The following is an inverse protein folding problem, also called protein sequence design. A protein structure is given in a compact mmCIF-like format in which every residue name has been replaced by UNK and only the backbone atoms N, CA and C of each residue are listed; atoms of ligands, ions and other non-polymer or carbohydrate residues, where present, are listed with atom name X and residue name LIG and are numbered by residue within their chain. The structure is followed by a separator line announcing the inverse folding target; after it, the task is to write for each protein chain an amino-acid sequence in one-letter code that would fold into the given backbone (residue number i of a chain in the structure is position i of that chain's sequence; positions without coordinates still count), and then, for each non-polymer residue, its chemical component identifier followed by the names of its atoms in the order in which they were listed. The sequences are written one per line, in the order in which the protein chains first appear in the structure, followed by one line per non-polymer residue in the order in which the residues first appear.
data_IF_941399542201
#
_entry.id   IF_941399542201
#
_cell.length_a   1.000
_cell.length_b   1.000
_cell.length_c   1.000
_cell.angle_alpha   90.00
_cell.angle_beta   90.00
_cell.angle_gamma   90.00
#
_symmetry.space_group_name_H-M   'P 1'
#
loop_
_entity.id
_entity.type
_entity.pdbx_description
1 polymer ?
#
# COMPACT_ATOMS: atom_id res chain seq x y z
N UNK A 1 -15.34 -43.74 -9.32
CA UNK A 1 -14.55 -42.57 -8.77
C UNK A 1 -14.82 -41.39 -9.41
N UNK A 2 -15.75 -41.43 -10.60
CA UNK A 2 -16.14 -40.27 -10.84
C UNK A 2 -17.23 -38.91 -9.79
N UNK A 3 -17.72 -40.20 -9.17
CA UNK A 3 -18.81 -39.04 -8.29
C UNK A 3 -18.66 -38.74 -7.38
N UNK A 4 -17.63 -39.19 -6.41
CA UNK A 4 -16.46 -38.84 -5.18
C UNK A 4 -15.74 -37.79 -5.16
N UNK A 5 -15.30 -37.63 -6.86
CA UNK A 5 -14.43 -36.27 -7.26
C UNK A 5 -15.14 -35.13 -6.88
N UNK A 6 -16.43 -35.44 -7.95
CA UNK A 6 -17.44 -33.94 -8.02
C UNK A 6 -18.15 -33.70 -7.03
N UNK A 7 -18.58 -34.88 -6.15
CA UNK A 7 -18.76 -34.31 -4.88
C UNK A 7 -17.78 -33.52 -3.57
N UNK A 8 -16.75 -33.82 -4.01
CA UNK A 8 -15.52 -33.20 -3.20
C UNK A 8 -15.42 -31.25 -3.71
N UNK A 9 -15.50 -31.91 -5.45
CA UNK A 9 -15.65 -30.22 -5.53
C UNK A 9 -16.39 -29.66 -5.22
N UNK A 10 -17.56 -30.31 -5.54
CA UNK A 10 -18.80 -29.59 -5.16
C UNK A 10 -19.07 -29.16 -3.83
N UNK A 11 -18.51 -29.90 -2.97
CA UNK A 11 -18.31 -29.37 -1.43
C UNK A 11 -17.26 -28.40 -1.09
N UNK A 12 -16.23 -28.29 -2.00
CA UNK A 12 -15.34 -27.47 -1.46
C UNK A 12 -15.59 -26.08 -2.22
N UNK A 13 -16.60 -26.27 -3.75
CA UNK A 13 -17.42 -24.67 -4.09
C UNK A 13 -18.62 -24.00 -3.03
N UNK A 14 -19.16 -25.29 -2.40
CA UNK A 14 -20.16 -24.83 -1.34
C UNK A 14 -19.03 -23.96 0.05
N UNK A 15 -17.99 -24.88 0.32
CA UNK A 15 -17.45 -24.12 1.76
C UNK A 15 -17.06 -22.68 1.31
N UNK A 16 -16.45 -22.76 -0.02
CA UNK A 16 -16.19 -20.95 -0.62
C UNK A 16 -17.17 -20.34 -0.79
N UNK A 17 -18.63 -20.06 -0.58
CA UNK A 17 -19.63 -19.77 -0.95
C UNK A 17 -20.10 -19.24 0.06
N UNK A 18 -19.34 -18.86 1.73
CA UNK A 18 -19.95 -18.26 2.91
C UNK A 18 -19.35 -16.98 2.69
N UNK A 19 -20.52 -15.87 2.27
CA UNK A 19 -20.18 -14.42 2.21
C UNK A 19 -19.18 -13.80 3.08
N UNK A 20 -18.34 -13.23 2.15
CA UNK A 20 -16.77 -12.67 2.91
C UNK A 20 -17.73 -11.90 4.20
N UNK A 21 -16.93 -12.31 5.54
CA UNK A 21 -17.37 -11.48 6.54
C UNK A 21 -17.03 -10.61 6.67
N UNK A 22 -17.94 -9.12 6.67
CA UNK A 22 -17.15 -7.75 7.03
C UNK A 22 -15.83 -7.65 8.06
N UNK A 23 -15.77 -8.77 9.09
CA UNK A 23 -14.26 -8.76 9.83
C UNK A 23 -13.33 -8.74 9.00
N UNK A 24 -12.79 -9.26 7.91
CA UNK A 24 -11.73 -9.12 7.88
C UNK A 24 -11.46 -7.96 7.12
N UNK A 25 -11.89 -7.42 6.32
CA UNK A 25 -11.74 -6.00 6.03
C UNK A 25 -11.37 -5.02 7.07
N UNK A 26 -12.17 -5.11 8.33
CA UNK A 26 -11.99 -4.58 9.78
C UNK A 26 -10.56 -4.57 10.39
N UNK A 27 -9.99 -6.64 10.25
CA UNK A 27 -8.75 -7.42 10.79
C UNK A 27 -7.78 -6.57 9.55
N UNK A 28 -8.06 -6.02 8.48
CA UNK A 28 -6.61 -6.11 6.97
C UNK A 28 -6.69 -4.55 7.78
N UNK A 29 -7.26 -3.49 8.29
CA UNK A 29 -6.76 -2.32 8.34
C UNK A 29 -5.45 -2.41 9.61
N UNK A 30 -5.55 -2.66 10.50
CA UNK A 30 -4.31 -2.84 12.05
C UNK A 30 -3.55 -3.73 11.22
N UNK A 31 -3.29 -4.27 10.28
CA UNK A 31 -2.58 -5.15 9.63
C UNK A 31 -1.65 -4.48 8.48
N UNK A 32 -2.60 -3.68 8.31
CA UNK A 32 -2.04 -3.12 6.61
C UNK A 32 -0.87 -1.63 7.19
N UNK A 33 -1.90 -0.88 8.01
CA UNK A 33 -1.34 -0.18 8.88
C UNK A 33 0.39 -0.67 9.81
N UNK A 34 0.30 -1.84 10.55
CA UNK A 34 1.29 -1.97 11.01
C UNK A 34 2.67 -2.52 10.02
N UNK A 35 2.33 -3.02 8.79
CA UNK A 35 2.72 -3.58 7.96
C UNK A 35 3.45 -2.43 7.21
N UNK A 36 2.51 -0.97 6.90
CA UNK A 36 3.22 0.53 6.05
C UNK A 36 4.38 0.76 7.43
N UNK A 37 4.13 0.12 8.86
CA UNK A 37 5.01 1.03 9.37
C UNK A 37 6.11 0.24 9.42
N UNK A 38 6.14 -0.86 9.47
CA UNK A 38 7.36 -2.01 9.01
C UNK A 38 8.51 -1.78 7.27
N UNK A 39 7.36 -1.30 6.71
CA UNK A 39 7.85 -0.57 5.41
C UNK A 39 8.32 0.49 5.23
N UNK A 40 8.04 1.21 6.31
CA UNK A 40 8.86 2.95 6.46
C UNK A 40 9.90 2.49 7.79
N UNK A 41 9.87 1.66 8.83
CA UNK A 41 10.89 1.21 9.54
C UNK A 41 12.04 0.77 8.58
N UNK A 42 12.04 -0.28 7.20
CA UNK A 42 12.80 -0.90 6.80
C UNK A 42 13.46 0.58 5.73
N UNK A 43 12.88 1.49 5.15
CA UNK A 43 13.33 2.45 4.91
C UNK A 43 14.21 3.07 5.43
N UNK A 44 14.34 3.41 6.47
CA UNK A 44 14.83 4.43 7.87
C UNK A 44 16.04 3.78 7.86
N UNK A 45 17.21 4.31 8.96
CA UNK A 45 18.60 3.70 9.31
C UNK A 45 18.70 2.08 9.32
N UNK A 46 17.32 1.16 10.04
CA UNK A 46 17.36 0.40 10.24
C UNK A 46 17.51 -0.53 9.01
N UNK A 47 16.82 -0.41 7.78
CA UNK A 47 16.77 -0.90 6.70
C UNK A 47 18.50 -0.96 5.49
N UNK A 48 18.71 0.36 6.02
CA UNK A 48 20.17 0.83 5.13
C UNK A 48 21.19 -0.04 5.90
N UNK A 49 21.13 -0.51 7.49
CA UNK A 49 22.27 -0.41 7.94
C UNK A 49 22.36 -1.94 7.78
N UNK A 50 21.17 -2.61 7.78
CA UNK A 50 21.05 -4.38 7.59
C UNK A 50 21.51 -4.73 5.79
N UNK A 51 21.65 -4.52 4.64
CA UNK A 51 21.92 -4.04 3.85
C UNK A 51 20.18 -4.73 2.79
N UNK A 52 19.40 -4.79 3.82
CA UNK A 52 18.13 -5.24 3.09
C UNK A 52 17.36 -5.26 2.32
N UNK A 53 17.01 -6.09 1.38
CA UNK A 53 16.17 -5.71 -0.09
C UNK A 53 14.54 -4.74 0.66
N UNK A 54 14.17 -3.91 -0.44
CA UNK A 54 13.13 -3.13 0.21
C UNK A 54 11.82 -4.26 -0.47
N UNK A 55 10.80 -4.82 0.31
CA UNK A 55 9.81 -5.60 0.37
C UNK A 55 9.00 -5.14 -1.38
N UNK A 56 8.63 -3.51 -1.40
CA UNK A 56 7.89 -3.64 -2.58
C UNK A 56 9.01 -3.29 -4.13
N UNK A 57 10.41 -3.78 -3.74
CA UNK A 57 10.58 -3.48 -5.14
C UNK A 57 11.05 -4.75 -5.60
N UNK A 58 10.65 -5.82 -5.15
CA UNK A 58 11.06 -7.45 -5.29
C UNK A 58 8.98 -7.64 -5.98
N UNK A 59 9.16 -9.19 -6.86
CA UNK A 59 8.12 -9.11 -7.61
C UNK A 59 7.15 -10.03 -6.52
N UNK A 60 7.54 -10.54 -5.90
CA UNK A 60 6.99 -11.36 -4.44
C UNK A 60 7.06 -10.41 -2.91
N UNK A 61 6.32 -9.85 -2.53
CA UNK A 61 6.47 -8.72 -1.32
C UNK A 61 6.76 -10.02 -0.10
N UNK A 62 7.59 -9.84 0.80
CA UNK A 62 7.75 -10.46 1.34
C UNK A 62 7.39 -10.60 2.94
N UNK A 63 6.91 -8.55 2.61
CA UNK A 63 6.15 -8.51 3.99
C UNK A 63 5.30 -9.22 3.91
N UNK A 64 4.18 -9.21 3.12
CA UNK A 64 3.17 -9.79 2.88
C UNK A 64 2.90 -11.22 2.96
N UNK A 65 3.76 -12.13 2.74
CA UNK A 65 4.11 -13.76 2.55
C UNK A 65 4.59 -13.65 3.88
N UNK A 66 5.06 -13.00 5.00
CA UNK A 66 5.42 -12.83 6.08
C UNK A 66 4.35 -12.95 7.33
N UNK A 67 3.21 -11.53 6.79
CA UNK A 67 2.52 -11.68 7.71
C UNK A 67 0.90 -12.52 7.20
N UNK A 68 1.56 -12.88 5.69
CA UNK A 68 0.57 -14.26 5.78
C UNK A 68 0.69 -15.91 6.35
N UNK A 69 1.75 -15.74 6.48
CA UNK A 69 2.36 -16.97 7.49
C UNK A 69 1.78 -17.12 8.75
N UNK A 70 2.00 -15.71 8.98
CA UNK A 70 1.89 -15.48 10.76
C UNK A 70 -0.09 -15.70 10.51
N UNK A 71 -0.45 -15.25 9.70
CA UNK A 71 -2.26 -15.53 9.88
C UNK A 71 -2.35 -16.73 9.63
N UNK A 72 -1.69 -17.46 8.60
CA UNK A 72 -1.90 -18.72 8.66
C UNK A 72 -2.20 -19.95 9.89
N UNK A 73 -0.48 -19.46 10.38
CA UNK A 73 -0.22 -20.28 11.93
C UNK A 73 -1.45 -20.13 13.10
N UNK A 74 -2.06 -18.49 13.41
CA UNK A 74 -3.17 -18.15 13.93
C UNK A 74 -4.04 -18.79 13.47
N UNK A 75 -4.63 -18.85 12.07
CA UNK A 75 -5.82 -19.28 11.24
C UNK A 75 -5.69 -21.27 12.07
N UNK A 76 -4.52 -21.76 12.05
CA UNK A 76 -4.31 -23.24 12.47
C UNK A 76 -4.94 -23.35 13.83
N UNK A 77 -4.29 -22.63 14.52
CA UNK A 77 -4.38 -22.48 16.27
C UNK A 77 -6.29 -22.20 16.36
N UNK A 78 -6.87 -21.20 15.67
CA UNK A 78 -8.28 -20.92 15.92
C UNK A 78 -8.86 -22.55 15.04
N UNK A 79 -9.04 -22.80 14.04
CA UNK A 79 -9.33 -24.17 13.97
C UNK A 79 -9.56 -24.81 14.94
N UNK A 80 -8.55 -24.74 16.15
CA UNK A 80 -8.23 -25.91 17.13
C UNK A 80 -9.28 -25.60 18.40
N UNK A 81 -9.01 -24.14 18.98
CA UNK A 81 -9.40 -23.46 20.23
C UNK A 81 -10.70 -22.56 19.67
N UNK A 82 -11.19 -22.67 18.18
CA UNK A 82 -12.12 -21.20 18.68
C UNK A 82 -13.07 -21.21 16.88
N UNK A 83 -13.44 -22.77 16.39
CA UNK A 83 -13.62 -22.70 15.10
C UNK A 83 -14.64 -21.50 14.60
N UNK A 84 -15.10 -21.08 15.07
CA UNK A 84 -16.01 -20.20 14.81
C UNK A 84 -15.87 -18.94 14.25
N UNK A 85 -14.48 -18.61 15.11
CA UNK A 85 -13.75 -17.39 14.51
C UNK A 85 -12.92 -17.82 13.33
N UNK A 86 -12.21 -18.70 13.02
CA UNK A 86 -11.27 -19.49 12.16
C UNK A 86 -11.83 -18.26 10.80
N UNK A 87 -10.63 -18.36 10.25
CA UNK A 87 -10.83 -18.04 8.94
C UNK A 87 -10.78 -18.72 7.89
N UNK A 88 -11.96 -18.47 6.28
CA UNK A 88 -12.25 -19.29 5.52
C UNK A 88 -10.94 -19.28 4.26
N UNK A 89 -10.72 -20.18 3.64
CA UNK A 89 -10.04 -19.99 2.34
C UNK A 89 -9.96 -18.28 1.39
N UNK A 90 -11.47 -18.08 0.94
CA UNK A 90 -11.86 -16.91 0.65
C UNK A 90 -11.34 -15.28 1.53
N UNK A 91 -11.47 -15.66 2.62
CA UNK A 91 -11.26 -14.42 3.68
C UNK A 91 -9.87 -14.70 3.84
N UNK A 92 -8.88 -15.09 3.59
CA UNK A 92 -7.24 -15.04 3.72
C UNK A 92 -6.82 -14.65 2.33
N UNK A 93 -8.21 -15.25 0.73
CA UNK A 93 -7.32 -14.64 -0.60
C UNK A 93 -7.79 -12.90 -0.35
N UNK A 94 -8.90 -12.91 0.13
CA UNK A 94 -9.04 -11.53 0.24
C UNK A 94 -8.27 -10.43 1.41
N UNK A 95 -7.68 -10.95 2.77
CA UNK A 95 -6.79 -10.84 3.04
C UNK A 95 -5.84 -10.24 2.89
N UNK A 96 -4.92 -11.48 1.69
CA UNK A 96 -4.24 -11.25 1.11
C UNK A 96 -3.90 -10.04 -0.07
N UNK A 97 -5.02 -9.94 -0.98
CA UNK A 97 -5.29 -8.94 -2.00
C UNK A 97 -5.22 -7.11 -0.88
N UNK A 98 -5.90 -7.57 0.20
CA UNK A 98 -5.92 -6.23 0.94
C UNK A 98 -4.34 -5.55 1.43
N UNK A 99 -3.70 -6.24 1.92
CA UNK A 99 -2.44 -6.31 2.09
C UNK A 99 -1.16 -5.88 1.19
N UNK A 100 -1.69 -6.79 -0.29
CA UNK A 100 -0.86 -6.35 -1.22
C UNK A 100 -1.20 -5.02 -2.01
N UNK A 101 -2.32 -4.44 -1.79
CA UNK A 101 -2.61 -3.43 -2.04
C UNK A 101 -2.54 -2.20 -1.12
N UNK A 102 -2.55 -2.56 0.16
CA UNK A 102 -1.55 -1.49 0.83
C UNK A 102 -0.48 -1.53 1.18
N UNK A 103 0.37 -2.41 0.89
CA UNK A 103 1.56 -1.94 0.81
C UNK A 103 2.59 -1.42 -0.56
N UNK A 104 1.61 -1.68 -1.67
CA UNK A 104 1.69 -1.02 -3.02
C UNK A 104 1.81 0.27 -2.70
N UNK A 105 0.37 1.19 -1.84
CA UNK A 105 0.92 1.92 -1.55
C UNK A 105 1.42 2.84 -0.59
N UNK A 106 1.75 2.06 0.15
CA UNK A 106 2.87 2.63 1.32
C UNK A 106 4.28 2.37 1.01
N UNK A 107 4.36 1.58 -0.45
CA UNK A 107 5.97 1.54 -1.31
C UNK A 107 6.76 2.05 -1.35
N UNK A 108 7.66 1.70 -1.45
CA UNK A 108 9.11 3.20 -2.05
C UNK A 108 9.09 3.97 -3.08
N UNK A 109 8.07 3.22 -4.13
CA UNK A 109 8.16 4.31 -5.66
C UNK A 109 6.71 4.75 -5.78
N UNK A 110 5.89 4.69 -4.32
CA UNK A 110 4.65 5.32 -4.20
C UNK A 110 4.54 6.28 -3.42
N UNK A 111 4.16 6.15 -2.21
CA UNK A 111 3.85 7.68 -0.96
C UNK A 111 5.65 7.79 -0.81
N UNK A 112 6.47 7.16 -0.48
CA UNK A 112 7.49 7.41 0.26
C UNK A 112 8.38 8.25 -0.66
N UNK A 113 8.27 8.25 -2.05
CA UNK A 113 9.15 8.75 -2.82
C UNK A 113 8.40 10.45 -3.02
N UNK A 114 6.91 9.98 -3.24
CA UNK A 114 6.07 11.19 -3.65
C UNK A 114 6.32 12.66 -2.83
N UNK A 115 6.03 12.54 -1.26
CA UNK A 115 6.23 13.20 -0.54
C UNK A 115 7.59 14.14 -0.05
N UNK A 116 8.88 13.80 -0.79
CA UNK A 116 10.06 14.55 -0.41
C UNK A 116 9.91 15.11 -1.61
N UNK A 117 9.39 14.85 -2.94
CA UNK A 117 9.52 15.09 -4.52
C UNK A 117 8.89 16.58 -4.81
N UNK A 118 8.16 16.75 -3.85
CA UNK A 118 6.72 17.66 -4.08
C UNK A 118 7.75 19.10 -3.62
N UNK A 119 8.53 19.02 -2.35
CA UNK A 119 8.88 20.06 -1.84
C UNK A 119 10.83 20.05 -1.99
N UNK A 120 11.16 19.06 -2.64
CA UNK A 120 12.62 18.96 -3.06
C UNK A 120 13.07 19.97 -3.58
N UNK A 121 12.77 20.14 -4.86
CA UNK A 121 13.07 21.26 -5.39
C UNK A 121 13.21 22.34 -5.29
N UNK A 122 12.28 22.77 -4.67
CA UNK A 122 11.99 23.87 -3.85
C UNK A 122 13.22 24.39 -2.69
N UNK A 123 13.41 23.01 -1.93
CA UNK A 123 14.26 23.65 -0.71
C UNK A 123 15.29 23.32 -0.89
N UNK A 124 15.97 22.22 -1.77
CA UNK A 124 17.54 22.13 -2.13
C UNK A 124 17.99 23.54 -3.64
N UNK A 125 17.53 24.13 -4.07
CA UNK A 125 17.65 24.69 -4.91
C UNK A 125 18.75 25.87 -4.53
N UNK A 126 19.40 25.92 -5.46
CA UNK A 126 20.88 26.32 -5.41
C UNK A 126 20.74 26.93 -6.58
N UNK A 127 22.04 28.11 -6.60
CA UNK A 127 22.76 28.65 -7.76
C UNK A 127 22.94 27.58 -9.22
N UNK A 128 24.00 26.61 -8.47
CA UNK A 128 24.83 25.76 -9.16
C UNK A 128 23.36 24.73 -10.03
N UNK A 129 22.83 24.05 -9.21
CA UNK A 129 21.92 23.30 -9.77
C UNK A 129 20.54 23.70 -10.50
N UNK A 130 20.15 25.21 -10.61
CA UNK A 130 19.35 26.09 -10.98
C UNK A 130 17.68 25.45 -10.90
N UNK A 131 17.80 24.92 -10.06
CA UNK A 131 16.41 24.22 -9.53
C UNK A 131 15.48 25.23 -9.42
N UNK A 132 15.56 26.66 -8.86
CA UNK A 132 14.56 27.57 -8.75
C UNK A 132 13.69 27.85 -10.29
N UNK A 133 14.76 27.68 -11.55
CA UNK A 133 14.11 28.34 -12.27
C UNK A 133 12.89 27.29 -12.74
N UNK A 134 12.74 25.41 -12.52
CA UNK A 134 12.23 24.41 -12.41
C UNK A 134 11.11 24.54 -11.69
N UNK A 135 11.15 25.04 -10.19
CA UNK A 135 10.07 25.89 -9.36
C UNK A 135 9.19 26.36 -9.99
N UNK A 136 9.78 27.03 -10.98
CA UNK A 136 8.61 28.16 -11.48
C UNK A 136 7.53 27.62 -12.31
N UNK A 137 8.02 26.85 -12.88
CA UNK A 137 7.36 25.90 -13.76
C UNK A 137 6.73 24.83 -13.52
N UNK A 138 6.38 24.69 -12.46
CA UNK A 138 5.62 23.48 -11.50
C UNK A 138 4.60 24.31 -10.64
N UNK A 139 3.56 23.46 -10.96
CA UNK A 139 2.14 23.78 -10.47
C UNK A 139 2.08 24.04 -9.10
N UNK A 140 2.23 25.16 -8.41
CA UNK A 140 2.16 25.43 -6.48
C UNK A 140 1.00 25.10 -6.08
N UNK A 141 -0.19 24.46 -6.31
CA UNK A 141 -1.46 23.88 -5.98
C UNK A 141 -0.59 22.03 -6.08
N UNK A 142 0.25 21.68 -6.68
CA UNK A 142 0.80 20.27 -6.63
C UNK A 142 1.94 20.31 -5.75
N UNK A 143 2.92 21.40 -5.68
CA UNK A 143 3.94 21.26 -4.76
C UNK A 143 4.49 22.36 -3.76
N UNK A 144 4.68 22.04 -2.57
CA UNK A 144 4.88 23.40 -1.70
C UNK A 144 6.79 23.60 -2.14
N UNK A 145 6.25 25.22 -2.27
CA UNK A 145 7.39 25.71 -2.87
C UNK A 145 7.80 26.98 -2.42
N UNK A 146 7.06 27.05 -0.92
CA UNK A 146 7.55 28.59 0.56
C UNK A 146 8.47 27.62 1.17
N UNK A 147 9.74 28.45 0.98
CA UNK A 147 11.09 27.86 1.97
C UNK A 147 11.33 27.99 2.86
N UNK A 148 9.93 28.89 3.91
CA UNK A 148 9.65 29.32 4.75
C UNK A 148 9.13 28.37 5.70
N UNK A 149 7.85 27.40 5.44
CA UNK A 149 7.58 26.84 6.08
C UNK A 149 7.82 25.12 5.52
N UNK A 150 8.49 25.21 4.41
CA UNK A 150 10.11 23.85 4.13
C UNK A 150 10.74 23.50 5.32
N UNK A 151 11.25 24.78 5.88
CA UNK A 151 12.25 24.95 7.08
C UNK A 151 11.83 23.93 8.14
N UNK A 152 10.48 24.53 8.80
CA UNK A 152 9.79 23.27 10.12
C UNK A 152 10.05 22.25 9.15
N UNK A 153 9.47 21.52 8.27
CA UNK A 153 9.78 20.77 7.31
C UNK A 153 11.09 19.54 7.46
N UNK A 154 12.00 20.46 6.81
CA UNK A 154 13.32 19.64 6.80
C UNK A 154 14.17 20.05 8.52
N UNK A 155 14.44 21.43 8.58
CA UNK A 155 15.23 21.23 9.92
C UNK A 155 14.29 20.49 11.40
N UNK A 156 13.26 20.60 11.24
CA UNK A 156 12.46 20.11 13.00
C UNK A 156 12.56 21.47 13.66
N UNK A 157 12.31 21.48 14.75
CA UNK A 157 12.36 22.45 15.89
C UNK A 157 10.96 22.95 15.82
N UNK A 158 10.08 22.09 15.20
CA UNK A 158 8.47 22.82 15.56
C UNK A 158 7.35 20.83 15.07
N UNK A 159 6.38 21.48 15.09
CA UNK A 159 5.23 20.61 15.50
C UNK A 159 4.21 20.95 14.30
N UNK A 160 3.93 19.72 13.14
CA UNK A 160 3.52 19.41 12.33
C UNK A 160 1.74 19.20 12.32
N UNK A 161 1.27 19.19 13.88
CA UNK A 161 0.13 19.72 14.16
C UNK A 161 -0.63 20.89 14.26
N UNK A 162 0.08 22.08 13.75
CA UNK A 162 -0.14 23.30 14.01
C UNK A 162 -1.61 23.25 12.79
N UNK A 163 -2.02 23.74 12.80
CA UNK A 163 -3.17 24.13 11.16
C UNK A 163 -2.35 25.04 10.73
N UNK A 164 -1.75 25.79 10.74
CA UNK A 164 -0.57 26.44 9.48
C UNK A 164 0.15 25.83 8.81
N UNK A 165 1.26 24.53 9.52
CA UNK A 165 1.73 23.71 8.58
C UNK A 165 0.84 22.50 7.85
N UNK A 166 -0.53 22.42 8.55
CA UNK A 166 -1.12 21.21 7.70
C UNK A 166 -1.52 21.74 6.41
N UNK A 167 -2.37 23.18 6.45
CA UNK A 167 -3.34 23.90 5.32
C UNK A 167 -2.49 23.62 4.39
N UNK A 168 -0.91 23.56 4.60
CA UNK A 168 -0.06 23.41 3.01
C UNK A 168 0.07 22.45 2.33
N UNK A 169 0.17 21.37 3.33
CA UNK A 169 -0.20 19.78 2.26
C UNK A 169 -1.68 19.66 2.12
N UNK A 170 -2.73 20.13 2.58
CA UNK A 170 -3.95 19.87 2.32
C UNK A 170 -4.43 19.83 0.77
N UNK A 171 -4.19 21.38 0.08
CA UNK A 171 -3.95 20.83 -1.50
C UNK A 171 -3.05 19.95 -2.33
N UNK A 172 -1.83 19.89 -2.30
CA UNK A 172 -1.33 18.97 -2.87
C UNK A 172 -1.65 17.44 -2.36
N UNK A 173 -1.74 16.96 -0.67
CA UNK A 173 -2.32 15.84 -1.04
C UNK A 173 -3.89 15.65 -1.19
N UNK A 174 -4.56 16.49 -1.49
CA UNK A 174 -5.57 15.82 -2.12
C UNK A 174 -5.73 15.77 -3.36
N UNK A 175 -5.32 16.94 -4.47
CA UNK A 175 -5.02 16.48 -5.80
C UNK A 175 -4.15 15.46 -6.00
N UNK A 176 -3.27 15.20 -5.65
CA UNK A 176 -2.04 13.75 -5.89
C UNK A 176 -3.09 12.32 -5.05
N UNK A 177 -4.25 12.44 -4.32
CA UNK A 177 -4.87 11.48 -3.64
C UNK A 177 -5.70 11.17 -5.36
N UNK A 178 -6.46 12.00 -5.75
CA UNK A 178 -6.84 12.51 -7.08
C UNK A 178 -6.63 11.61 -8.38
N UNK A 179 -5.12 11.83 -8.27
CA UNK A 179 -4.37 11.42 -9.38
C UNK A 179 -4.20 9.90 -9.24
N UNK A 180 -3.81 9.76 -7.95
CA UNK A 180 -3.22 8.33 -7.48
C UNK A 180 -4.64 7.07 -8.39
N UNK A 181 -5.76 7.71 -7.49
CA UNK A 181 -6.69 6.84 -7.52
C UNK A 181 -7.47 7.00 -8.74
N UNK A 182 -7.38 8.02 -9.70
CA UNK A 182 -7.79 7.83 -11.12
C UNK A 182 -6.74 6.93 -11.72
N UNK A 183 -5.73 6.94 -11.67
CA UNK A 183 -4.38 5.93 -12.21
C UNK A 183 -4.53 4.80 -11.57
N UNK A 184 -4.98 4.18 -10.94
CA UNK A 184 -5.21 3.00 -10.12
C UNK A 184 -6.56 2.43 -11.14
N UNK A 185 -7.61 3.50 -10.91
CA UNK A 185 -8.88 2.78 -11.78
C UNK A 185 -8.80 2.18 -13.22
N UNK A 186 -7.56 3.26 -13.46
CA UNK A 186 -7.55 3.72 -14.94
C UNK A 186 -6.53 2.09 -15.02
N UNK A 187 -5.64 1.26 -14.38
CA UNK A 187 -4.97 0.02 -14.40
C UNK A 187 -6.18 -0.77 -14.07
N UNK A 188 -6.51 -0.55 -13.11
CA UNK A 188 -7.80 -1.43 -12.68
C UNK A 188 -8.69 -1.69 -14.00
N UNK A 189 -9.02 -1.03 -14.44
CA UNK A 189 -10.42 -1.09 -16.00
C UNK A 189 -9.42 -1.81 -17.37
N UNK A 190 -7.98 -1.47 -17.26
CA UNK A 190 -7.01 -2.27 -18.16
C UNK A 190 -6.79 -3.60 -18.11
N UNK A 191 -6.86 -4.04 -16.89
CA UNK A 191 -6.46 -5.72 -16.13
C UNK A 191 -7.90 -6.16 -16.26
N UNK A 192 -8.83 -5.72 -16.13
CA UNK A 192 -10.67 -6.16 -16.16
C UNK A 192 -10.50 -6.57 -17.25
N UNK A 193 -10.10 -5.48 -18.63
CA UNK A 193 -10.57 -5.90 -19.95
C UNK A 193 -9.37 -7.15 -20.83
N UNK A 194 -8.58 -7.17 -20.39
CA UNK A 194 -7.63 -7.89 -20.09
C UNK A 194 -7.96 -9.33 -19.92
N UNK A 195 -8.12 -9.63 -18.44
CA UNK A 195 -8.17 -10.67 -17.78
C UNK A 195 -8.92 -11.39 -18.45
N UNK A 196 -10.02 -11.32 -19.00
CA UNK A 196 -10.71 -12.66 -19.67
C UNK A 196 -10.17 -13.13 -20.71
N UNK A 197 -9.84 -12.36 -21.54
CA UNK A 197 -8.70 -12.59 -22.93
C UNK A 197 -7.54 -13.68 -22.44
N UNK A 198 -6.76 -13.27 -21.54
CA UNK A 198 -5.75 -14.09 -20.69
C UNK A 198 -6.21 -15.30 -20.74
N UNK A 199 -7.37 -15.18 -19.42
CA UNK A 199 -7.71 -16.97 -18.98
C UNK A 199 -8.57 -17.79 -19.47
N UNK A 200 -8.91 -17.08 -20.74
CA UNK A 200 -9.63 -17.96 -21.54
C UNK A 200 -8.64 -18.34 -22.54
N UNK A 201 -7.85 -17.51 -23.66
CA UNK A 201 -7.18 -17.79 -24.70
C UNK A 201 -5.80 -18.46 -24.25
N UNK A 202 -5.55 -18.23 -23.57
CA UNK A 202 -4.07 -18.78 -23.10
C UNK A 202 -3.95 -19.41 -21.99
N UNK A 203 -4.52 -20.77 -22.69
CA UNK A 203 -4.07 -22.13 -21.68
C UNK A 203 -2.99 -22.78 -22.73
#
# INVERSE_FOLDING_TARGET
MGKERKNTEDADRKSGQKGIRARVVVLSVPLIILNAFWLFANWGVSGYDSSQSFATIISLFYNVIFCMVVMLIINAFLKRALPKLAFTSSELIVLYVLLTIGSVMAGHDSTQLLWPMLAYTAWFASPGNQWDKFTSYMPSSLTVQDKNLLKTYFLGNSTIYTWEHISIWLIPVLLWTVIIVTMTLVMLCILALLADRWTRQEK
#
